data_IF_080282410413
#
_entry.id   IF_080282410413
#
_cell.length_a   1.000
_cell.length_b   1.000
_cell.length_c   1.000
_cell.angle_alpha   90.00
_cell.angle_beta   90.00
_cell.angle_gamma   90.00
#
_symmetry.space_group_name_H-M   'P 1'
#
loop_
_entity.id
_entity.type
_entity.pdbx_description
1 polymer ?
#
# COMPACT_ATOMS: atom_id res chain seq x y z
N UNK A 1 13.60 -14.43 6.98
CA UNK A 1 12.79 -13.40 6.53
C UNK A 1 11.69 -13.83 6.90
N UNK A 2 11.17 -12.84 8.23
CA UNK A 2 9.91 -12.70 8.83
C UNK A 2 9.15 -13.42 8.07
N UNK A 3 7.87 -14.27 7.76
CA UNK A 3 6.91 -14.77 6.88
C UNK A 3 5.77 -14.17 7.07
N UNK A 4 5.90 -12.40 7.00
CA UNK A 4 4.35 -11.78 7.26
C UNK A 4 3.73 -11.98 6.00
N UNK A 5 2.33 -12.29 6.71
CA UNK A 5 1.01 -12.70 6.02
C UNK A 5 0.50 -11.19 5.84
N UNK A 6 0.57 -10.97 4.54
CA UNK A 6 -0.13 -9.47 3.78
C UNK A 6 -1.30 -9.52 4.23
N UNK A 7 -1.57 -8.97 4.53
CA UNK A 7 -3.52 -8.50 5.49
C UNK A 7 -3.96 -7.33 4.03
N UNK A 8 -5.11 -6.97 4.10
CA UNK A 8 -5.51 -6.12 3.35
C UNK A 8 -5.37 -4.93 4.26
N UNK A 9 -5.33 -4.38 5.34
CA UNK A 9 -4.83 -3.79 5.97
C UNK A 9 -3.75 -3.12 5.53
N UNK A 10 -2.80 -3.86 5.28
CA UNK A 10 -0.85 -3.20 4.94
C UNK A 10 -1.23 -2.94 4.17
N UNK A 11 -1.67 -3.42 2.80
CA UNK A 11 -1.89 -2.83 1.66
C UNK A 11 -2.97 -1.68 1.65
N UNK A 12 -3.91 -1.24 2.32
CA UNK A 12 -4.79 -0.08 2.73
C UNK A 12 -3.72 1.09 2.87
N UNK A 13 -2.35 0.67 3.42
CA UNK A 13 -1.48 1.82 4.37
C UNK A 13 -1.17 2.38 3.36
N UNK A 14 -0.50 1.10 2.35
CA UNK A 14 0.50 1.17 0.76
C UNK A 14 -0.26 1.83 0.01
N UNK A 15 -1.37 1.42 -0.17
CA UNK A 15 -2.23 2.31 -1.16
C UNK A 15 -2.73 3.78 -1.00
N UNK A 16 -2.82 3.97 -0.28
CA UNK A 16 -3.03 5.35 0.86
C UNK A 16 -1.38 6.13 0.11
N UNK A 17 -0.60 5.82 0.51
CA UNK A 17 0.58 6.49 -0.34
C UNK A 17 0.66 6.30 -1.61
N UNK A 18 0.75 5.19 -2.24
CA UNK A 18 0.49 5.23 -3.83
C UNK A 18 -0.49 6.44 -4.28
N UNK A 19 -1.33 6.38 -3.93
CA UNK A 19 -2.70 7.21 -4.24
C UNK A 19 -2.80 9.00 -3.76
N UNK A 20 -2.14 9.34 -2.71
CA UNK A 20 -1.96 10.83 -1.95
C UNK A 20 -1.13 10.81 -1.53
N UNK A 21 0.01 10.52 -1.67
CA UNK A 21 1.20 10.79 -1.45
C UNK A 21 1.64 10.22 0.35
N UNK A 22 3.54 10.56 0.52
CA UNK A 22 3.71 10.05 2.15
C UNK A 22 3.03 11.65 2.50
N UNK A 23 3.30 12.81 2.37
CA UNK A 23 3.46 14.12 2.99
C UNK A 23 1.48 14.05 3.26
N UNK A 24 0.40 13.58 2.63
CA UNK A 24 -0.74 13.37 3.33
C UNK A 24 -1.14 12.10 4.25
N UNK A 25 -0.20 11.20 4.43
CA UNK A 25 -0.19 10.30 5.61
C UNK A 25 0.27 10.26 6.94
N UNK A 26 -0.38 10.00 7.86
CA UNK A 26 -0.13 9.93 9.18
C UNK A 26 1.37 9.13 9.18
N UNK A 27 1.72 8.58 8.71
CA UNK A 27 3.02 7.60 9.04
C UNK A 27 3.89 7.63 7.56
N UNK A 28 5.10 7.63 7.94
CA UNK A 28 6.15 7.32 6.58
C UNK A 28 6.48 5.68 6.01
N UNK A 29 6.96 5.70 5.35
CA UNK A 29 6.89 4.54 5.23
C UNK A 29 7.72 3.15 5.95
N UNK A 30 8.83 4.33 6.62
CA UNK A 30 9.70 3.48 7.96
C UNK A 30 8.25 2.77 8.73
N UNK A 31 7.67 4.26 9.31
CA UNK A 31 6.53 3.57 10.17
C UNK A 31 6.04 2.65 10.03
N UNK A 32 5.49 2.07 8.75
CA UNK A 32 4.57 1.60 8.11
C UNK A 32 5.50 0.39 8.52
N UNK A 33 6.66 0.12 7.64
CA UNK A 33 7.57 -1.07 7.59
C UNK A 33 7.15 -1.49 9.09
N UNK A 34 7.46 -0.66 10.10
CA UNK A 34 7.95 -1.09 11.45
C UNK A 34 6.76 -1.49 12.04
N UNK A 35 5.65 -0.95 12.04
CA UNK A 35 3.64 -1.31 12.79
C UNK A 35 3.30 -2.61 11.59
N UNK A 36 3.60 -2.56 10.74
CA UNK A 36 3.57 -4.00 9.36
C UNK A 36 4.99 -5.78 10.63
N UNK A 37 5.60 -4.99 10.60
CA UNK A 37 7.11 -5.77 11.23
C UNK A 37 7.42 -6.67 9.86
N UNK A 38 8.04 -5.36 8.97
CA UNK A 38 8.33 -5.68 7.85
C UNK A 38 9.80 -4.76 7.24
N UNK A 39 10.37 -5.59 6.18
CA UNK A 39 11.44 -4.10 5.99
C UNK A 39 11.02 -3.18 4.96
N UNK A 40 11.50 -2.14 4.99
CA UNK A 40 11.35 -0.82 4.22
C UNK A 40 11.16 -1.32 2.61
N UNK A 41 12.58 -2.09 2.23
CA UNK A 41 12.13 -3.09 0.75
C UNK A 41 10.77 -4.12 0.73
N UNK A 42 10.67 -4.20 1.18
CA UNK A 42 8.90 -5.14 1.46
C UNK A 42 8.17 -4.26 1.06
N UNK A 43 7.65 -3.39 1.62
CA UNK A 43 6.69 -2.03 1.35
C UNK A 43 7.13 -1.49 0.36
N UNK A 44 8.24 -1.48 -0.26
CA UNK A 44 8.83 -0.60 -1.95
C UNK A 44 8.43 -1.79 -2.42
N UNK A 45 8.57 -2.95 -2.96
CA UNK A 45 7.89 -3.83 -3.48
C UNK A 45 5.86 -3.78 -3.60
N UNK A 46 5.57 -3.64 -1.90
CA UNK A 46 4.39 -3.11 -2.78
C UNK A 46 3.84 -2.05 -3.13
N UNK A 47 4.77 -1.08 -2.76
CA UNK A 47 4.41 0.04 -3.82
C UNK A 47 3.99 -0.12 -5.10
N UNK A 48 5.44 -0.94 -5.82
CA UNK A 48 5.46 -1.28 -7.01
C UNK A 48 4.33 -2.35 -7.45
N UNK A 49 3.70 -2.94 -7.14
CA UNK A 49 2.65 -3.84 -7.36
C UNK A 49 1.51 -2.65 -7.45
N UNK A 50 1.05 -1.77 -6.94
CA UNK A 50 0.28 -0.57 -7.41
C UNK A 50 0.76 0.46 -8.27
N UNK A 51 1.63 0.90 -8.75
CA UNK A 51 2.47 1.42 -9.73
C UNK A 51 2.32 0.21 -11.21
N UNK A 52 2.09 -1.00 -11.12
CA UNK A 52 1.95 -2.20 -12.28
C UNK A 52 0.57 -2.01 -12.58
N UNK A 53 -0.38 -2.06 -11.26
CA UNK A 53 -1.80 -2.14 -11.61
C UNK A 53 -2.07 -0.74 -11.95
N UNK A 54 -1.37 0.61 -12.06
CA UNK A 54 -1.72 2.12 -12.61
C UNK A 54 -0.91 2.04 -14.40
N UNK A 55 -0.18 1.25 -14.54
CA UNK A 55 0.13 0.79 -15.95
C UNK A 55 1.40 1.32 -15.64
N UNK A 56 2.33 2.14 -14.65
CA UNK A 56 3.20 2.80 -14.51
C UNK A 56 4.42 1.78 -14.49
N UNK A 57 5.68 2.22 -15.54
CA UNK A 57 6.93 1.36 -15.00
C UNK A 57 6.65 -0.19 -15.70
N UNK A 58 7.66 -0.79 -15.92
CA UNK A 58 7.68 -2.14 -16.99
C UNK A 58 7.05 -3.39 -16.26
N UNK A 59 6.70 -3.31 -15.06
CA UNK A 59 6.72 -4.54 -13.65
C UNK A 59 5.07 -4.75 -14.26
N UNK A 60 4.72 -6.09 -14.92
CA UNK A 60 3.58 -6.37 -14.91
C UNK A 60 2.80 -7.99 -14.30
N UNK A 61 3.81 -8.23 -13.02
CA UNK A 61 3.70 -9.36 -11.78
C UNK A 61 3.29 -8.07 -10.73
N UNK A 62 1.68 -8.61 -10.05
CA UNK A 62 1.60 -7.88 -8.86
C UNK A 62 0.76 -9.12 -7.81
N UNK A 63 0.31 -8.58 -6.81
CA UNK A 63 -0.08 -9.59 -5.93
C UNK A 63 -1.68 -9.20 -5.75
N UNK A 64 -2.46 -10.36 -5.82
CA UNK A 64 -3.63 -10.53 -5.89
C UNK A 64 -4.34 -9.38 -4.97
N UNK A 65 -4.16 -9.58 -3.85
CA UNK A 65 -4.38 -8.69 -2.63
C UNK A 65 -4.45 -7.54 -3.30
N UNK A 66 -2.96 -7.07 -3.43
CA UNK A 66 -2.98 -5.13 -3.92
C UNK A 66 -3.98 -4.58 -4.98
N UNK A 67 -3.76 -6.06 -6.32
CA UNK A 67 -5.59 -5.40 -6.88
C UNK A 67 -6.37 -5.12 -6.62
N UNK A 68 -7.03 -6.29 -5.91
CA UNK A 68 -8.62 -6.61 -4.66
C UNK A 68 -8.26 -4.96 -3.99
N UNK A 69 -7.49 -4.27 -3.78
CA UNK A 69 -7.42 -3.04 -3.01
C UNK A 69 -7.56 -2.02 -3.28
N UNK A 70 -6.75 -2.04 -4.58
CA UNK A 70 -7.09 -1.16 -5.81
C UNK A 70 -8.32 -0.90 -6.47
N UNK A 71 -8.68 -1.91 -6.79
CA UNK A 71 -10.19 -1.98 -7.46
C UNK A 71 -11.52 -1.44 -6.51
N UNK A 72 -11.41 -1.96 -4.92
CA UNK A 72 -12.42 -1.84 -4.27
C UNK A 72 -12.15 -0.28 -3.61
N UNK A 73 -11.16 0.75 -3.70
CA UNK A 73 -10.99 1.66 -2.95
C UNK A 73 -10.08 2.84 -3.74
N UNK A 74 -10.13 2.59 -4.66
CA UNK A 74 -9.71 3.70 -6.21
C UNK A 74 -10.78 5.00 -5.63
N UNK A 75 -11.83 4.41 -5.73
CA UNK A 75 -12.80 5.41 -5.65
C UNK A 75 -13.21 6.32 -4.25
N UNK A 76 -12.29 5.82 -3.45
CA UNK A 76 -12.40 6.51 -2.12
C UNK A 76 -11.40 7.78 -2.15
N UNK A 77 -11.96 9.01 -1.42
CA UNK A 77 -11.39 9.73 -1.59
C UNK A 77 -10.31 10.07 -0.20
N UNK A 78 -9.63 11.29 0.04
CA UNK A 78 -8.58 11.08 1.22
C UNK A 78 -9.11 10.59 2.55
N UNK A 79 -10.07 11.15 3.07
CA UNK A 79 -10.50 11.48 4.04
C UNK A 79 -11.10 10.10 4.39
N UNK A 80 -11.94 9.03 3.66
CA UNK A 80 -12.10 7.83 3.77
C UNK A 80 -11.10 6.90 3.71
N UNK A 81 -10.31 7.30 2.83
CA UNK A 81 -9.31 6.32 2.38
C UNK A 81 -8.31 6.22 4.10
N UNK A 82 -7.93 7.05 4.35
CA UNK A 82 -6.93 7.31 5.89
C UNK A 82 -7.33 6.75 6.75
N UNK A 83 -9.20 7.16 7.23
CA UNK A 83 -9.63 6.24 7.77
C UNK A 83 -10.07 5.02 8.09
N UNK A 84 -10.35 4.47 6.71
CA UNK A 84 -9.70 2.70 6.67
C UNK A 84 -8.72 2.34 6.66
N UNK A 85 -7.26 3.12 6.21
CA UNK A 85 -5.47 2.79 6.17
C UNK A 85 -5.22 2.65 7.82
N UNK A 86 -5.78 3.81 9.03
CA UNK A 86 -4.75 4.06 9.72
C UNK A 86 -5.56 3.94 10.96
N UNK A 87 -6.84 3.53 11.10
CA UNK A 87 -8.10 3.27 11.99
C UNK A 87 -8.36 2.36 12.55
#
# INVERSE_FOLDING_TARGET
MANHKWVKKDDLMIFFLCKFGVENSPLSKQEIADKIGVSLGSVSYRVGNFNAIKGVGNTTNFAKLSLKVHEQYSNYSMQELKAIAFN
#
